data_IF_469674362663
#
_entry.id   IF_469674362663
#
_cell.length_a   1.000
_cell.length_b   1.000
_cell.length_c   1.000
_cell.angle_alpha   90.00
_cell.angle_beta   90.00
_cell.angle_gamma   90.00
#
_symmetry.space_group_name_H-M   'P 1'
#
loop_
_entity.id
_entity.type
_entity.pdbx_description
1 polymer ?
#
# COMPACT_ATOMS: atom_id res chain seq x y z
N UNK A 1 9.38 3.05 -3.63
CA UNK A 1 10.40 4.04 -3.95
C UNK A 1 10.21 4.76 -5.37
N UNK A 2 10.45 5.82 -5.55
CA UNK A 2 10.08 6.41 -6.66
C UNK A 2 11.14 8.08 -6.67
N UNK A 3 11.45 8.68 -7.76
CA UNK A 3 12.56 9.36 -7.73
C UNK A 3 10.93 10.75 -8.66
N UNK A 4 11.55 12.07 -8.35
CA UNK A 4 10.62 12.63 -9.01
C UNK A 4 11.63 13.39 -8.75
N UNK A 5 11.72 14.54 -10.26
CA UNK A 5 12.60 15.79 -10.08
C UNK A 5 12.10 16.79 -11.27
N UNK A 6 12.00 18.00 -10.63
CA UNK A 6 11.40 18.98 -11.21
C UNK A 6 12.10 20.21 -11.74
N UNK A 7 12.72 20.40 -12.52
CA UNK A 7 13.99 20.96 -13.14
C UNK A 7 13.68 22.66 -13.75
N UNK A 8 13.91 23.64 -13.39
CA UNK A 8 13.60 24.86 -13.92
C UNK A 8 14.54 25.19 -14.98
N UNK A 9 15.74 24.32 -15.08
CA UNK A 9 16.74 25.47 -15.84
C UNK A 9 16.59 24.28 -16.82
N UNK A 10 17.30 24.16 -17.81
CA UNK A 10 17.24 23.37 -19.35
C UNK A 10 17.99 22.17 -19.24
N UNK A 11 19.22 22.49 -18.26
CA UNK A 11 20.24 21.07 -18.34
C UNK A 11 20.60 21.33 -16.93
N UNK A 12 21.22 19.89 -16.53
CA UNK A 12 22.17 19.50 -15.07
C UNK A 12 22.67 19.01 -15.80
N UNK A 13 24.52 19.41 -14.64
CA UNK A 13 25.51 18.08 -15.14
C UNK A 13 25.22 16.86 -14.29
N UNK A 14 25.83 15.81 -14.91
CA UNK A 14 25.52 14.31 -14.33
C UNK A 14 26.02 14.40 -13.40
N UNK A 15 27.42 15.25 -12.83
CA UNK A 15 28.11 15.27 -11.26
C UNK A 15 27.22 15.64 -10.73
N UNK A 16 26.68 17.12 -10.93
CA UNK A 16 25.84 17.93 -9.75
C UNK A 16 24.14 16.83 -9.50
N UNK A 17 24.00 15.95 -10.32
CA UNK A 17 22.59 15.20 -10.12
C UNK A 17 23.31 13.89 -9.19
N UNK A 18 24.50 13.50 -9.68
CA UNK A 18 24.90 12.36 -8.65
C UNK A 18 25.32 12.66 -7.01
N UNK A 19 25.55 13.85 -6.96
CA UNK A 19 26.04 14.89 -5.39
C UNK A 19 24.64 14.47 -4.59
N UNK A 20 23.32 15.07 -5.68
CA UNK A 20 22.28 15.65 -5.13
C UNK A 20 21.46 14.58 -4.61
N UNK A 21 21.66 12.98 -5.54
CA UNK A 21 21.26 11.95 -5.01
C UNK A 21 22.12 11.27 -3.79
N UNK A 22 23.26 11.33 -3.83
CA UNK A 22 24.02 10.72 -2.94
C UNK A 22 23.78 11.57 -1.26
N UNK A 23 23.46 12.67 -1.64
CA UNK A 23 22.98 14.00 -0.43
C UNK A 23 21.44 13.25 0.00
N UNK A 24 20.47 12.95 -1.17
CA UNK A 24 19.25 12.41 -0.92
C UNK A 24 19.10 11.18 -0.14
N UNK A 25 19.90 10.65 -0.05
CA UNK A 25 20.12 8.82 0.27
C UNK A 25 20.70 8.64 1.40
N UNK A 26 21.73 9.90 1.91
CA UNK A 26 22.13 9.99 3.23
C UNK A 26 20.93 10.75 3.81
N UNK A 27 20.22 11.61 3.59
CA UNK A 27 19.17 12.47 3.97
C UNK A 27 17.80 11.49 4.31
N UNK A 28 17.42 10.70 3.52
CA UNK A 28 16.59 9.38 3.63
C UNK A 28 16.62 8.85 4.38
N UNK A 29 17.91 8.14 4.77
CA UNK A 29 18.66 6.90 5.59
C UNK A 29 18.37 7.34 6.95
N UNK A 30 18.70 8.80 7.92
CA UNK A 30 18.41 9.95 8.88
C UNK A 30 17.31 9.69 8.65
N UNK A 31 16.01 10.31 8.15
CA UNK A 31 14.54 10.28 7.93
C UNK A 31 14.21 9.04 8.69
N UNK A 32 14.93 7.76 7.49
CA UNK A 32 14.08 6.72 8.00
C UNK A 32 14.95 5.80 9.78
N UNK A 33 16.10 6.34 9.68
CA UNK A 33 15.86 5.93 11.49
C UNK A 33 15.38 6.54 12.70
N UNK A 34 15.05 7.78 12.05
CA UNK A 34 14.02 8.56 12.48
C UNK A 34 13.17 8.11 13.06
N UNK A 35 12.07 7.81 11.96
CA UNK A 35 11.10 6.66 11.87
C UNK A 35 10.88 5.54 12.91
N UNK A 36 12.17 4.76 12.60
CA UNK A 36 12.05 3.32 12.96
C UNK A 36 12.31 3.71 14.80
N UNK A 37 12.99 5.06 15.20
CA UNK A 37 12.73 5.45 16.65
C UNK A 37 11.37 5.27 17.06
N UNK A 38 10.54 5.16 16.30
CA UNK A 38 8.82 5.92 16.32
C UNK A 38 8.42 4.69 16.46
N UNK A 39 8.79 3.86 15.60
CA UNK A 39 7.94 2.27 15.26
C UNK A 39 8.75 1.48 14.36
N UNK A 40 9.23 0.55 15.30
CA UNK A 40 10.59 -0.45 14.56
C UNK A 40 9.82 -1.21 13.78
N UNK A 41 8.47 -1.83 13.95
CA UNK A 41 7.87 -3.14 13.69
C UNK A 41 6.40 -2.95 12.97
N UNK A 42 6.05 -3.66 12.27
CA UNK A 42 4.47 -3.13 12.39
C UNK A 42 3.68 -4.05 13.28
N UNK A 43 2.19 -3.57 13.76
CA UNK A 43 1.59 -3.57 14.77
C UNK A 43 1.13 -4.76 13.90
N UNK A 44 1.36 -5.85 15.39
CA UNK A 44 0.77 -7.22 15.18
C UNK A 44 -0.50 -7.17 14.86
N UNK A 45 -1.94 -6.22 15.62
CA UNK A 45 -3.31 -6.69 14.97
C UNK A 45 -3.54 -5.00 14.61
N UNK A 46 -4.67 -5.18 13.36
CA UNK A 46 -5.44 -3.66 12.98
C UNK A 46 -6.26 -2.87 14.51
N UNK A 47 -5.94 -1.81 14.02
CA UNK A 47 -6.95 -0.84 14.79
C UNK A 47 -8.37 -1.53 15.19
N UNK A 48 -9.11 -1.40 16.31
CA UNK A 48 -9.89 -2.00 16.30
C UNK A 48 -11.38 -1.18 15.63
N UNK A 49 -10.98 0.18 15.53
CA UNK A 49 -11.93 1.08 14.73
C UNK A 49 -11.12 1.00 12.55
N UNK A 50 -10.59 0.33 12.09
CA UNK A 50 -10.19 -0.03 11.25
C UNK A 50 -10.95 -1.11 10.90
N UNK A 51 -11.39 -1.49 9.35
CA UNK A 51 -11.94 -1.94 8.44
C UNK A 51 -11.36 -3.39 8.49
N UNK A 52 -11.97 -4.80 8.53
CA UNK A 52 -11.17 -5.98 8.91
C UNK A 52 -11.60 -6.61 7.34
N UNK A 53 -10.82 -6.48 6.51
CA UNK A 53 -10.46 -7.64 5.36
C UNK A 53 -9.89 -9.16 5.60
N UNK A 54 -11.20 -10.11 5.47
CA UNK A 54 -10.79 -11.42 5.06
C UNK A 54 -11.17 -11.97 3.67
N UNK A 55 -10.28 -12.84 3.28
CA UNK A 55 -10.13 -13.57 2.33
C UNK A 55 -10.37 -14.89 2.24
N UNK A 56 -11.80 -15.43 1.93
CA UNK A 56 -12.05 -17.16 2.27
C UNK A 56 -12.49 -17.27 0.53
N UNK A 57 -10.98 -18.46 0.53
CA UNK A 57 -11.13 -19.53 -0.78
C UNK A 57 -12.41 -20.22 -0.43
N UNK A 58 -13.42 -19.97 -1.78
CA UNK A 58 -13.97 -21.28 -2.20
C UNK A 58 -13.97 -22.10 -2.70
N UNK A 59 -14.22 -23.85 -3.00
CA UNK A 59 -14.38 -24.19 -4.20
C UNK A 59 -15.09 -24.22 -5.02
N UNK A 60 -14.33 -24.02 -6.11
CA UNK A 60 -14.97 -23.30 -7.67
C UNK A 60 -16.06 -24.35 -7.84
N UNK A 61 -16.37 -25.61 -7.69
CA UNK A 61 -17.17 -26.33 -7.94
C UNK A 61 -18.85 -25.54 -7.09
N UNK A 62 -18.43 -24.88 -5.96
CA UNK A 62 -19.05 -24.75 -4.89
C UNK A 62 -19.75 -22.80 -5.14
N UNK A 63 -19.16 -22.03 -6.04
CA UNK A 63 -18.91 -20.69 -6.60
C UNK A 63 -20.74 -20.68 -6.97
N UNK A 64 -21.32 -21.60 -8.05
CA UNK A 64 -22.93 -21.21 -8.34
C UNK A 64 -23.62 -21.06 -7.17
N UNK A 65 -23.04 -21.64 -5.54
CA UNK A 65 -24.74 -21.71 -4.49
C UNK A 65 -24.51 -20.05 -4.20
N UNK A 66 -22.99 -19.97 -3.93
CA UNK A 66 -22.66 -18.39 -3.01
C UNK A 66 -22.94 -17.40 -4.26
N UNK A 67 -22.97 -17.38 -5.21
CA UNK A 67 -23.56 -16.59 -5.98
C UNK A 67 -24.80 -16.75 -6.19
N UNK A 68 -25.63 -17.57 -6.71
CA UNK A 68 -26.75 -17.66 -6.78
C UNK A 68 -26.97 -17.20 -8.38
N UNK A 69 -28.71 -17.62 -8.13
CA UNK A 69 -28.98 -17.36 -9.82
C UNK A 69 -28.91 -15.51 -9.72
N UNK A 70 -28.18 -15.09 -11.12
CA UNK A 70 -27.75 -13.48 -11.40
C UNK A 70 -27.30 -13.42 -10.42
N UNK A 71 -26.37 -13.47 -9.53
CA UNK A 71 -25.67 -12.76 -8.57
C UNK A 71 -27.21 -12.47 -7.62
N UNK A 72 -28.13 -12.93 -7.29
CA UNK A 72 -29.38 -12.66 -6.38
C UNK A 72 -28.32 -13.16 -4.82
N UNK A 73 -27.69 -14.10 -4.78
CA UNK A 73 -27.81 -14.60 -3.34
C UNK A 73 -26.31 -13.37 -2.99
N UNK A 74 -25.39 -13.48 -3.73
CA UNK A 74 -24.33 -12.83 -3.21
C UNK A 74 -24.74 -11.32 -2.93
N UNK A 75 -25.69 -10.28 -3.78
CA UNK A 75 -25.91 -8.99 -3.76
C UNK A 75 -26.99 -9.02 -2.15
N UNK A 76 -27.56 -9.79 -2.16
CA UNK A 76 -28.36 -9.98 -0.81
C UNK A 76 -27.47 -9.80 0.23
N UNK A 77 -26.64 -10.90 0.28
CA UNK A 77 -25.35 -10.61 1.37
C UNK A 77 -24.67 -9.52 1.53
N UNK A 78 -24.49 -8.59 0.00
CA UNK A 78 -23.88 -7.27 0.57
C UNK A 78 -24.94 -6.48 1.23
N UNK A 79 -26.22 -6.42 0.73
CA UNK A 79 -26.85 -5.29 1.05
C UNK A 79 -27.12 -5.82 2.73
N UNK A 80 -27.35 -7.14 3.30
CA UNK A 80 -27.54 -7.38 4.68
C UNK A 80 -26.57 -7.13 5.47
N UNK A 81 -24.89 -7.30 5.29
CA UNK A 81 -23.71 -7.24 5.65
C UNK A 81 -23.02 -6.00 5.90
N UNK A 82 -22.89 -4.83 4.45
CA UNK A 82 -22.58 -3.80 4.24
C UNK A 82 -21.56 -3.88 2.97
#
# INVERSE_FOLDING_TARGET
TALQMDLKIQSISADLLREALAQAREARLLALDKMHETISETREDLSPYAPRISIIKINTEKIGLVIGPGGKTIRKIIDETG
#
